data_IF_014945944332
#
_entry.id   IF_014945944332
#
_cell.length_a   1.000
_cell.length_b   1.000
_cell.length_c   1.000
_cell.angle_alpha   90.00
_cell.angle_beta   90.00
_cell.angle_gamma   90.00
#
_symmetry.space_group_name_H-M   'P 1'
#
loop_
_entity.id
_entity.type
_entity.pdbx_description
1 polymer ?
#
# COMPACT_ATOMS: atom_id res chain seq x y z
N UNK A 1 -37.96 -33.07 22.25
CA UNK A 1 -36.51 -32.83 22.91
C UNK A 1 -35.42 -33.68 22.10
N UNK A 2 -35.83 -34.56 21.20
CA UNK A 2 -34.40 -35.36 20.28
C UNK A 2 -33.93 -34.61 19.07
N UNK A 3 -34.77 -33.43 18.44
CA UNK A 3 -34.17 -33.22 17.19
C UNK A 3 -33.32 -31.82 17.41
N UNK A 4 -33.09 -31.45 18.64
CA UNK A 4 -32.21 -30.25 19.49
C UNK A 4 -30.64 -30.95 19.66
N UNK A 5 -30.38 -32.15 19.53
CA UNK A 5 -29.46 -33.12 20.25
C UNK A 5 -28.97 -33.28 19.06
N UNK A 6 -29.38 -33.46 17.97
CA UNK A 6 -28.64 -33.98 16.94
C UNK A 6 -28.23 -32.83 15.88
N UNK A 7 -28.97 -31.58 16.21
CA UNK A 7 -28.27 -30.14 15.27
C UNK A 7 -26.76 -29.65 15.96
N UNK A 8 -26.73 -29.96 17.44
CA UNK A 8 -25.73 -29.76 18.40
C UNK A 8 -24.60 -30.53 17.72
N UNK A 9 -24.79 -31.84 17.73
CA UNK A 9 -23.83 -32.94 17.30
C UNK A 9 -23.33 -32.48 15.45
N UNK A 10 -24.31 -31.87 14.98
CA UNK A 10 -23.33 -31.84 13.24
C UNK A 10 -22.71 -30.68 13.79
N UNK A 11 -23.02 -29.35 14.69
CA UNK A 11 -22.27 -28.19 14.43
C UNK A 11 -21.07 -28.55 15.48
N UNK A 12 -20.64 -29.42 16.30
CA UNK A 12 -19.62 -29.38 16.79
C UNK A 12 -19.05 -30.13 15.84
N UNK A 13 -19.11 -31.38 15.16
CA UNK A 13 -18.02 -31.81 14.67
C UNK A 13 -17.71 -31.16 13.39
N UNK A 14 -18.88 -29.96 12.63
CA UNK A 14 -18.50 -29.19 11.70
C UNK A 14 -16.99 -28.00 11.90
N UNK A 15 -17.63 -27.39 13.72
CA UNK A 15 -16.41 -26.34 13.92
C UNK A 15 -15.08 -27.49 14.21
N UNK A 16 -15.28 -28.76 14.48
CA UNK A 16 -13.95 -29.24 14.77
C UNK A 16 -12.90 -29.49 13.30
N UNK A 17 -13.80 -30.03 12.32
CA UNK A 17 -13.50 -30.06 10.62
C UNK A 17 -12.69 -28.68 10.97
N UNK A 18 -13.47 -27.64 10.73
CA UNK A 18 -13.06 -26.14 10.31
C UNK A 18 -11.49 -25.70 11.09
N UNK A 19 -11.45 -26.19 12.21
CA UNK A 19 -9.91 -26.06 12.95
C UNK A 19 -9.24 -26.73 12.71
N UNK A 20 -9.37 -28.06 11.70
CA UNK A 20 -8.33 -29.30 11.69
C UNK A 20 -7.86 -28.25 10.21
N UNK A 21 -9.27 -28.17 9.62
CA UNK A 21 -8.43 -27.74 8.02
C UNK A 21 -7.42 -26.25 8.49
N UNK A 22 -8.39 -25.43 9.10
CA UNK A 22 -7.09 -24.23 9.53
C UNK A 22 -5.94 -24.81 9.85
N UNK A 23 -5.77 -25.57 10.54
CA UNK A 23 -4.19 -26.27 11.45
C UNK A 23 -3.43 -26.73 10.11
N UNK A 24 -4.27 -27.43 9.66
CA UNK A 24 -3.63 -28.33 8.35
C UNK A 24 -3.20 -27.18 7.32
N UNK A 25 -3.15 -26.14 7.19
CA UNK A 25 -2.80 -24.91 6.62
C UNK A 25 -3.66 -24.91 5.17
N UNK A 26 -4.91 -25.15 5.31
CA UNK A 26 -6.10 -25.23 3.80
C UNK A 26 -6.26 -23.82 3.62
N UNK A 27 -5.77 -23.57 2.37
CA UNK A 27 -6.32 -21.75 2.20
C UNK A 27 -7.49 -21.98 2.06
N UNK A 28 -8.65 -22.54 2.11
CA UNK A 28 -9.87 -22.03 1.63
C UNK A 28 -10.47 -21.67 3.15
N UNK A 29 -10.08 -22.70 4.30
CA UNK A 29 -10.28 -22.28 5.62
C UNK A 29 -9.44 -20.99 6.08
N UNK A 30 -8.77 -20.60 5.15
CA UNK A 30 -7.82 -19.04 5.52
C UNK A 30 -8.55 -18.00 4.88
N UNK A 31 -10.00 -18.36 4.10
CA UNK A 31 -10.96 -17.05 4.05
C UNK A 31 -11.49 -15.78 5.14
N UNK A 32 -11.37 -14.49 4.43
CA UNK A 32 -12.05 -13.71 6.10
C UNK A 32 -13.06 -13.97 6.38
N UNK A 33 -13.96 -14.73 5.63
CA UNK A 33 -15.40 -15.41 6.05
C UNK A 33 -15.10 -16.39 7.32
N UNK A 34 -14.00 -17.38 6.75
CA UNK A 34 -14.32 -18.47 7.21
C UNK A 34 -13.24 -18.71 9.11
N UNK A 35 -12.06 -17.65 8.99
CA UNK A 35 -11.30 -17.06 9.95
C UNK A 35 -12.16 -16.35 10.79
N UNK A 36 -13.29 -15.56 10.68
CA UNK A 36 -14.17 -14.88 11.41
C UNK A 36 -15.06 -15.70 11.76
N UNK A 37 -15.44 -17.01 11.11
CA UNK A 37 -16.46 -17.40 12.08
C UNK A 37 -15.97 -18.63 12.84
N UNK A 38 -14.70 -18.78 12.49
CA UNK A 38 -13.98 -19.39 13.48
C UNK A 38 -13.15 -18.93 14.27
N UNK A 39 -13.15 -17.88 14.60
CA UNK A 39 -12.61 -16.65 15.84
C UNK A 39 -14.34 -16.55 16.42
N UNK A 40 -15.47 -16.70 15.83
CA UNK A 40 -17.10 -16.36 16.81
C UNK A 40 -16.75 -17.85 17.30
N UNK A 41 -16.41 -19.34 16.56
CA UNK A 41 -16.62 -20.14 17.45
C UNK A 41 -16.22 -20.23 18.81
N UNK A 42 -15.19 -19.38 19.63
CA UNK A 42 -14.45 -19.84 20.56
C UNK A 42 -15.07 -18.43 21.85
N UNK A 43 -15.89 -17.58 21.08
CA UNK A 43 -16.67 -16.55 21.86
C UNK A 43 -18.00 -16.90 22.21
N UNK A 44 -18.62 -17.98 21.03
CA UNK A 44 -20.22 -17.89 20.86
C UNK A 44 -20.66 -19.86 20.95
N UNK A 45 -20.83 -19.73 22.51
CA UNK A 45 -21.21 -21.53 22.29
C UNK A 45 -22.52 -21.98 21.31
N UNK A 46 -22.67 -23.00 21.08
CA UNK A 46 -23.73 -23.39 20.74
C UNK A 46 -24.52 -23.02 19.63
N UNK A 47 -24.33 -21.75 19.08
CA UNK A 47 -25.02 -21.62 18.17
C UNK A 47 -24.35 -21.60 16.67
N UNK A 48 -24.88 -21.15 15.71
CA UNK A 48 -24.46 -21.36 14.18
C UNK A 48 -23.64 -19.81 14.22
N UNK A 49 -22.67 -19.87 14.08
CA UNK A 49 -21.80 -18.63 14.00
C UNK A 49 -21.72 -18.46 12.29
N UNK A 50 -21.33 -19.23 11.55
CA UNK A 50 -21.91 -18.90 9.80
C UNK A 50 -22.53 -17.70 9.29
N UNK A 51 -23.83 -17.82 9.64
CA UNK A 51 -24.10 -16.16 9.09
C UNK A 51 -23.96 -15.03 9.94
N UNK A 52 -23.86 -14.76 10.88
CA UNK A 52 -22.98 -14.05 11.97
C UNK A 52 -21.87 -13.39 10.85
N UNK A 53 -21.06 -14.16 10.69
CA UNK A 53 -19.71 -14.00 10.30
C UNK A 53 -19.91 -13.81 8.61
N UNK A 54 -21.14 -13.80 8.04
CA UNK A 54 -21.32 -14.00 6.44
C UNK A 54 -21.94 -12.32 6.50
N UNK A 55 -22.54 -11.98 7.81
CA UNK A 55 -23.29 -10.79 7.95
C UNK A 55 -22.20 -9.64 8.33
N UNK A 56 -21.30 -9.81 9.34
CA UNK A 56 -19.96 -8.98 9.74
C UNK A 56 -19.11 -8.34 8.57
N UNK A 57 -19.25 -9.99 7.44
CA UNK A 57 -18.24 -9.85 6.27
C UNK A 57 -18.65 -8.82 5.36
N UNK A 58 -20.23 -8.96 5.44
CA UNK A 58 -20.92 -8.18 4.16
C UNK A 58 -21.16 -6.95 4.55
N UNK A 59 -21.46 -5.96 6.11
CA UNK A 59 -21.27 -5.03 6.57
C UNK A 59 -20.17 -4.15 6.61
N UNK A 60 -18.93 -4.90 6.87
CA UNK A 60 -17.28 -4.17 6.93
C UNK A 60 -16.69 -4.60 5.84
N UNK A 61 -16.83 -5.26 5.12
CA UNK A 61 -16.23 -5.32 3.72
C UNK A 61 -14.68 -6.75 4.12
N UNK A 62 -14.41 -7.02 5.12
CA UNK A 62 -13.16 -7.69 5.23
C UNK A 62 -13.02 -8.16 6.51
N UNK A 63 -12.10 -9.30 7.19
CA UNK A 63 -11.52 -9.49 8.19
C UNK A 63 -10.88 -8.19 9.42
N UNK A 64 -10.23 -7.80 8.46
CA UNK A 64 -9.45 -6.55 9.19
C UNK A 64 -10.43 -5.52 9.71
N UNK A 65 -11.43 -5.06 8.66
CA UNK A 65 -12.10 -4.20 9.06
C UNK A 65 -13.08 -4.24 10.06
N UNK A 66 -13.73 -5.58 10.33
CA UNK A 66 -14.59 -6.24 11.50
C UNK A 66 -13.75 -5.94 12.45
N UNK A 67 -12.53 -6.15 12.70
CA UNK A 67 -11.70 -5.86 13.75
C UNK A 67 -11.14 -4.92 14.50
N UNK A 68 -11.00 -4.22 12.90
CA UNK A 68 -10.82 -2.58 13.66
C UNK A 68 -12.33 -1.76 14.21
N UNK A 69 -13.24 -1.67 13.89
CA UNK A 69 -14.45 -1.46 14.00
C UNK A 69 -14.67 -1.03 15.38
N UNK A 70 -15.11 0.28 15.63
CA UNK A 70 -15.20 0.60 17.28
C UNK A 70 -16.55 -0.45 17.80
N UNK A 71 -16.44 -1.11 19.42
CA UNK A 71 -16.70 -1.59 20.35
C UNK A 71 -18.14 -1.02 20.24
N UNK A 72 -18.64 0.41 19.83
CA UNK A 72 -20.35 0.69 19.84
C UNK A 72 -20.78 0.21 18.71
N UNK A 73 -19.81 0.27 17.96
CA UNK A 73 -20.34 -0.17 15.97
C UNK A 73 -20.83 -1.80 16.12
N UNK A 74 -20.23 -2.39 17.00
CA UNK A 74 -19.98 -3.67 16.88
C UNK A 74 -21.14 -4.32 18.11
N UNK A 75 -21.34 -3.57 18.82
CA UNK A 75 -22.14 -3.83 19.80
C UNK A 75 -23.80 -3.85 19.01
N UNK A 76 -23.88 -2.94 18.26
CA UNK A 76 -25.32 -3.00 17.72
C UNK A 76 -25.82 -3.54 16.41
N UNK A 77 -24.70 -5.01 16.45
CA UNK A 77 -24.84 -5.85 15.22
C UNK A 77 -25.42 -6.94 16.38
N UNK A 78 -26.86 -7.54 15.63
CA UNK A 78 -27.73 -8.55 16.49
C UNK A 78 -26.73 -9.90 15.88
N UNK A 79 -26.82 -10.60 17.65
CA UNK A 79 -26.33 -11.77 17.62
C UNK A 79 -25.07 -11.57 18.08
N UNK A 80 -23.90 -10.33 18.15
CA UNK A 80 -22.71 -10.22 18.61
C UNK A 80 -22.88 -9.75 19.98
N UNK A 81 -22.72 -10.66 20.65
CA UNK A 81 -22.62 -10.89 22.43
C UNK A 81 -21.20 -9.86 22.69
N UNK A 82 -21.45 -9.26 23.97
CA UNK A 82 -20.31 -8.59 24.56
C UNK A 82 -18.77 -9.52 24.79
N UNK A 83 -18.92 -11.09 24.72
CA UNK A 83 -18.20 -12.14 24.67
C UNK A 83 -17.28 -11.66 23.41
N UNK A 84 -17.93 -11.48 21.95
CA UNK A 84 -17.20 -11.89 20.92
C UNK A 84 -16.86 -10.32 20.54
N UNK A 85 -17.38 -9.57 21.34
CA UNK A 85 -17.16 -7.38 20.87
C UNK A 85 -15.70 -8.11 21.27
N UNK A 86 -15.69 -8.75 22.90
CA UNK A 86 -14.10 -8.65 23.33
C UNK A 86 -12.77 -9.35 22.92
N UNK A 87 -13.44 -10.37 22.26
CA UNK A 87 -12.28 -11.36 21.53
C UNK A 87 -11.76 -10.54 20.39
N UNK A 88 -12.56 -10.01 19.36
CA UNK A 88 -12.25 -8.83 18.20
C UNK A 88 -11.43 -8.06 18.95
N UNK A 89 -11.66 -7.10 19.50
CA UNK A 89 -11.10 -5.98 20.09
C UNK A 89 -9.57 -6.39 21.01
N UNK A 90 -9.45 -7.71 21.39
CA UNK A 90 -8.39 -8.43 21.94
C UNK A 90 -7.39 -8.30 20.76
N UNK A 91 -7.99 -8.98 19.62
CA UNK A 91 -7.44 -9.77 18.49
C UNK A 91 -6.94 -8.24 18.12
N UNK A 92 -7.14 -7.22 17.45
CA UNK A 92 -7.36 -6.12 17.02
C UNK A 92 -5.90 -5.70 17.98
N UNK A 93 -6.06 -4.98 19.02
CA UNK A 93 -5.19 -4.83 19.90
C UNK A 93 -3.75 -5.39 19.76
N UNK A 94 -3.70 -6.81 19.82
CA UNK A 94 -2.04 -7.81 19.80
C UNK A 94 -1.78 -7.18 18.51
N UNK A 95 -2.79 -7.48 17.15
CA UNK A 95 -2.20 -7.10 15.94
C UNK A 95 -1.49 -5.62 15.48
N UNK A 96 -2.66 -4.47 16.56
CA UNK A 96 -1.94 -3.14 16.47
C UNK A 96 -1.50 -2.59 17.35
N UNK A 97 -1.62 -3.11 18.46
CA UNK A 97 -0.66 -2.16 19.40
C UNK A 97 -1.86 -1.30 19.74
N UNK A 98 -2.58 -0.88 19.19
CA UNK A 98 -3.66 0.26 19.51
C UNK A 98 -5.31 -0.25 19.92
N UNK A 99 -5.48 1.03 20.61
CA UNK A 99 -7.38 0.58 20.58
C UNK A 99 -7.39 1.76 19.75
N UNK A 100 -8.61 1.15 19.32
CA UNK A 100 -9.39 2.04 17.95
C UNK A 100 -9.89 3.72 18.40
N UNK A 101 -9.50 4.75 17.65
CA UNK A 101 -9.65 5.97 18.19
C UNK A 101 -11.12 6.18 18.67
N UNK A 102 -12.32 5.50 18.45
CA UNK A 102 -13.34 5.70 18.73
C UNK A 102 -13.36 4.83 20.47
N UNK A 103 -12.78 4.22 21.07
CA UNK A 103 -12.64 3.20 22.13
C UNK A 103 -11.79 4.09 22.66
N UNK A 104 -10.45 5.18 22.38
CA UNK A 104 -10.14 5.79 23.39
C UNK A 104 -10.85 6.90 23.50
N UNK A 105 -11.21 7.79 22.67
CA UNK A 105 -12.97 8.64 23.22
C UNK A 105 -13.63 8.47 24.50
N UNK A 106 -14.32 6.76 24.35
CA UNK A 106 -15.21 6.47 25.34
C UNK A 106 -14.61 6.30 26.40
N UNK A 107 -12.71 5.65 26.78
CA UNK A 107 -12.26 4.84 28.17
C UNK A 107 -12.13 6.99 28.47
N UNK A 108 -11.59 7.57 27.39
CA UNK A 108 -11.57 8.95 27.88
C UNK A 108 -12.32 9.73 28.84
N UNK A 109 -13.85 9.40 28.11
CA UNK A 109 -14.96 10.26 29.04
C UNK A 109 -14.92 9.60 30.26
N UNK A 110 -14.83 7.88 30.09
CA UNK A 110 -15.10 7.17 31.17
C UNK A 110 -14.13 7.36 32.49
N UNK A 111 -13.22 7.48 31.95
CA UNK A 111 -11.92 8.17 32.78
C UNK A 111 -12.37 9.09 33.64
N UNK A 112 -12.68 10.38 32.84
CA UNK A 112 -12.85 11.59 33.39
C UNK A 112 -14.04 11.74 33.95
N UNK A 113 -15.30 10.63 33.68
CA UNK A 113 -16.01 10.37 34.81
C UNK A 113 -16.01 10.03 36.17
N UNK A 114 -15.06 8.97 36.27
CA UNK A 114 -14.35 8.81 37.25
C UNK A 114 -13.96 9.22 38.01
N UNK A 115 -13.01 10.30 37.34
CA UNK A 115 -11.77 11.06 38.09
C UNK A 115 -12.98 12.33 38.74
N UNK A 116 -14.17 12.62 38.09
CA UNK A 116 -15.45 13.79 38.31
C UNK A 116 -16.26 12.73 40.05
N UNK A 117 -16.70 11.48 39.45
CA UNK A 117 -17.04 11.37 41.19
C UNK A 117 -15.97 11.19 42.07
N UNK A 118 -14.79 10.72 41.64
CA UNK A 118 -14.04 10.69 42.90
C UNK A 118 -13.37 11.76 43.84
N UNK A 119 -13.66 13.17 42.51
CA UNK A 119 -13.77 14.72 43.18
C UNK A 119 -15.10 14.77 44.24
N UNK A 120 -16.36 14.13 43.48
CA UNK A 120 -17.68 14.39 44.09
C UNK A 120 -17.73 13.92 45.57
N UNK A 121 -17.39 12.90 45.52
CA UNK A 121 -16.93 12.40 46.74
C UNK A 121 -15.91 12.89 48.04
N UNK A 122 -15.00 13.54 47.84
CA UNK A 122 -14.28 14.28 48.66
C UNK A 122 -14.34 15.78 48.98
N UNK A 123 -16.11 15.88 48.74
CA UNK A 123 -16.35 17.46 48.75
C UNK A 123 -17.99 17.44 49.71
N UNK A 124 -18.34 16.69 50.26
CA UNK A 124 -19.35 16.18 51.19
C UNK A 124 -18.88 16.69 52.44
N UNK A 125 -18.79 17.75 52.57
CA UNK A 125 -18.95 18.58 54.11
C UNK A 125 -18.85 20.30 53.42
N UNK A 126 -19.99 20.97 53.41
CA UNK A 126 -20.39 22.04 54.44
C UNK A 126 -21.15 22.74 52.76
N UNK A 127 -22.78 22.96 53.95
CA UNK A 127 -23.54 24.12 53.66
C UNK A 127 -24.27 24.70 52.36
N UNK A 128 -25.22 24.06 52.34
CA UNK A 128 -26.55 24.86 51.71
C UNK A 128 -27.14 25.82 51.05
N UNK A 129 -28.12 25.70 49.99
CA UNK A 129 -29.35 26.56 49.59
C UNK A 129 -28.83 27.64 48.52
N UNK A 130 -29.26 27.61 47.14
CA UNK A 130 -30.61 27.86 46.61
C UNK A 130 -31.06 27.96 45.67
N UNK A 131 -31.79 27.67 45.30
CA UNK A 131 -33.06 27.46 44.39
C UNK A 131 -32.97 28.19 43.07
N UNK A 132 -33.42 27.44 41.95
CA UNK A 132 -34.75 27.96 41.13
C UNK A 132 -33.87 28.15 39.82
N UNK A 133 -34.46 28.15 38.26
CA UNK A 133 -35.68 27.99 37.86
C UNK A 133 -35.50 27.32 36.38
N UNK A 134 -36.20 26.52 35.83
CA UNK A 134 -36.19 26.02 34.46
C UNK A 134 -37.45 27.00 34.22
N UNK A 135 -37.35 27.98 33.19
CA UNK A 135 -38.16 26.79 32.03
C UNK A 135 -37.83 26.86 29.99
N UNK A 136 -38.47 25.76 30.10
CA UNK A 136 -38.91 25.67 28.41
C UNK A 136 -38.31 25.82 27.24
N UNK A 137 -38.39 25.49 26.05
CA UNK A 137 -39.63 24.73 25.24
C UNK A 137 -38.79 24.31 23.29
N UNK A 138 -38.70 23.04 23.49
CA UNK A 138 -40.16 22.79 22.31
C UNK A 138 -39.91 23.50 20.93
N UNK A 139 -39.67 22.80 19.80
CA UNK A 139 -40.31 22.99 18.69
C UNK A 139 -39.03 21.77 17.47
N UNK A 140 -39.62 20.89 16.87
CA UNK A 140 -40.17 20.13 16.30
C UNK A 140 -39.46 20.48 14.43
N UNK A 141 -39.41 19.29 13.60
CA UNK A 141 -39.96 18.96 12.84
C UNK A 141 -38.73 19.07 11.50
N UNK A 142 -38.95 17.94 10.97
CA UNK A 142 -39.12 17.68 9.12
C UNK A 142 -37.97 17.97 8.45
N UNK A 143 -37.30 17.48 8.11
CA UNK A 143 -37.07 17.57 6.67
C UNK A 143 -36.50 16.06 5.71
N UNK A 144 -37.16 15.99 4.84
CA UNK A 144 -37.46 14.77 4.28
C UNK A 144 -35.85 14.38 3.34
N UNK A 145 -35.30 12.94 2.97
CA UNK A 145 -34.86 12.71 2.18
C UNK A 145 -35.10 13.02 0.93
N UNK A 146 -34.44 13.21 -0.40
CA UNK A 146 -35.00 12.99 -1.81
C UNK A 146 -34.08 11.53 -2.45
N UNK A 147 -34.75 10.23 -2.65
CA UNK A 147 -34.27 9.49 -3.35
C UNK A 147 -34.13 10.17 -4.82
N UNK A 148 -32.76 9.52 -5.30
CA UNK A 148 -32.73 9.73 -7.05
C UNK A 148 -32.62 7.97 -7.55
N UNK A 149 -33.27 7.77 -8.36
CA UNK A 149 -33.30 6.51 -8.61
C UNK A 149 -32.27 5.85 -9.65
N UNK A 150 -31.99 4.65 -9.39
CA UNK A 150 -30.41 3.85 -10.11
C UNK A 150 -31.39 3.43 -11.65
N UNK A 151 -30.85 4.17 -12.70
CA UNK A 151 -30.76 3.51 -13.59
C UNK A 151 -29.80 2.58 -14.54
N UNK A 152 -29.73 1.71 -14.64
CA UNK A 152 -28.85 0.72 -15.65
C UNK A 152 -28.79 0.76 -16.98
N UNK A 153 -27.76 0.73 -17.65
CA UNK A 153 -27.58 0.59 -19.40
C UNK A 153 -27.34 -0.75 -19.11
N UNK A 154 -28.61 -1.38 -20.61
CA UNK A 154 -27.92 -2.54 -20.77
C UNK A 154 -26.75 -2.61 -22.09
N UNK A 155 -26.24 -3.85 -22.28
CA UNK A 155 -25.74 -3.90 -23.43
C UNK A 155 -26.29 -4.08 -24.72
N UNK A 156 -25.91 -3.42 -25.51
CA UNK A 156 -25.95 -3.64 -27.22
C UNK A 156 -24.38 -3.99 -28.00
N UNK A 157 -24.68 -4.89 -28.54
CA UNK A 157 -23.49 -5.94 -29.35
C UNK A 157 -23.11 -5.10 -30.86
N UNK A 158 -22.61 -5.44 -31.27
CA UNK A 158 -22.42 -5.66 -32.89
C UNK A 158 -21.47 -4.59 -33.94
N UNK A 159 -20.82 -5.24 -34.59
CA UNK A 159 -20.01 -5.51 -35.77
C UNK A 159 -19.88 -4.37 -36.65
N UNK A 160 -18.96 -4.14 -36.96
CA UNK A 160 -18.35 -4.62 -38.75
C UNK A 160 -16.72 -4.19 -39.13
N UNK A 161 -16.12 -5.04 -39.38
CA UNK A 161 -15.07 -5.34 -40.67
C UNK A 161 -14.72 -3.86 -41.50
N UNK A 162 -13.64 -3.75 -41.94
CA UNK A 162 -12.91 -3.73 -43.27
C UNK A 162 -12.11 -3.27 -43.35
N UNK A 163 -11.01 -3.95 -44.24
CA UNK A 163 -10.13 -4.01 -44.67
C UNK A 163 -8.96 -2.92 -45.11
N UNK A 164 -7.61 -3.03 -44.69
CA UNK A 164 -6.47 -2.47 -45.40
C UNK A 164 -6.38 -2.26 -47.12
N UNK A 165 -5.47 -1.77 -47.72
CA UNK A 165 -4.15 -2.67 -47.57
C UNK A 165 -2.93 -1.62 -48.34
N UNK A 166 -1.62 -2.35 -48.09
CA UNK A 166 -0.59 -2.46 -48.88
C UNK A 166 -0.01 -1.44 -49.20
N UNK A 167 1.34 -1.04 -48.64
CA UNK A 167 2.43 -1.11 -49.90
C UNK A 167 3.06 -0.07 -50.02
N UNK A 168 4.31 1.04 -49.92
CA UNK A 168 5.48 1.15 -50.25
C UNK A 168 6.83 1.38 -50.19
N UNK A 169 8.04 0.70 -50.27
CA UNK A 169 8.95 0.58 -49.99
C UNK A 169 9.99 2.14 -50.88
N UNK A 170 10.70 2.65 -50.45
CA UNK A 170 11.72 3.60 -51.14
C UNK A 170 12.41 3.84 -50.08
N UNK A 171 13.84 3.20 -50.25
CA UNK A 171 15.28 3.10 -50.18
C UNK A 171 15.68 4.22 -50.53
N UNK A 172 16.35 5.35 -49.90
CA UNK A 172 17.34 6.32 -50.37
C UNK A 172 18.54 6.33 -49.66
N UNK A 173 19.41 5.50 -50.13
CA UNK A 173 20.89 5.73 -49.09
C UNK A 173 21.86 7.60 -49.27
N UNK A 174 22.09 7.76 -48.28
CA UNK A 174 23.21 8.93 -48.25
C UNK A 174 23.96 8.74 -46.93
N UNK A 175 25.30 9.09 -47.51
CA UNK A 175 26.68 8.91 -46.96
C UNK A 175 27.12 9.81 -45.64
N UNK A 176 27.80 9.51 -45.02
CA UNK A 176 28.04 10.01 -43.24
C UNK A 176 28.83 12.12 -43.34
N UNK A 177 28.43 12.44 -42.73
CA UNK A 177 29.43 13.85 -42.59
C UNK A 177 29.34 13.86 -40.83
N UNK A 178 31.00 13.84 -40.75
CA UNK A 178 31.20 14.24 -39.46
C UNK A 178 30.92 15.48 -38.90
N UNK A 179 30.58 15.75 -37.55
CA UNK A 179 30.35 17.34 -37.22
C UNK A 179 30.27 16.83 -35.58
N UNK A 180 31.47 17.64 -34.62
CA UNK A 180 31.73 17.16 -33.92
C UNK A 180 30.15 18.00 -32.76
N UNK A 181 30.15 16.97 -32.24
CA UNK A 181 29.06 17.19 -31.23
C UNK A 181 28.83 17.40 -29.84
N UNK A 182 28.80 18.53 -29.17
CA UNK A 182 29.04 18.86 -28.04
C UNK A 182 27.66 17.91 -27.13
N UNK A 183 28.22 17.60 -25.91
CA UNK A 183 27.26 16.47 -25.26
C UNK A 183 26.04 17.39 -24.93
N UNK A 184 24.95 16.91 -26.01
CA UNK A 184 23.61 16.86 -25.58
C UNK A 184 23.33 16.37 -24.37
N UNK A 185 22.74 16.89 -23.70
CA UNK A 185 21.46 16.73 -22.47
C UNK A 185 20.74 15.56 -22.98
N UNK A 186 21.02 14.45 -22.12
CA UNK A 186 20.09 12.82 -22.45
C UNK A 186 18.83 13.83 -22.36
N UNK A 187 17.76 13.76 -22.90
CA UNK A 187 16.25 14.06 -23.60
C UNK A 187 15.70 13.46 -22.09
N UNK A 188 15.36 13.74 -20.78
CA UNK A 188 14.63 13.07 -19.94
C UNK A 188 13.62 12.50 -20.78
N UNK A 189 13.78 10.97 -20.62
CA UNK A 189 12.23 10.25 -21.48
C UNK A 189 11.29 10.63 -20.40
N UNK A 190 10.19 10.70 -21.29
CA UNK A 190 9.09 10.58 -21.01
C UNK A 190 8.02 9.74 -20.21
N UNK A 191 8.18 10.05 -19.05
CA UNK A 191 7.31 9.11 -17.86
C UNK A 191 5.69 8.51 -18.74
N UNK A 192 5.85 6.82 -18.43
CA UNK A 192 4.57 6.30 -19.00
C UNK A 192 3.53 6.35 -17.67
N UNK A 193 3.05 7.01 -18.16
CA UNK A 193 1.72 7.75 -17.62
C UNK A 193 0.56 6.12 -16.83
N UNK A 194 0.46 5.30 -17.97
CA UNK A 194 -0.06 4.24 -17.61
C UNK A 194 0.74 2.34 -17.40
N UNK A 195 0.68 2.93 -16.15
CA UNK A 195 0.78 1.68 -15.75
C UNK A 195 0.23 0.11 -15.07
N UNK A 196 -0.91 0.47 -14.44
CA UNK A 196 -2.18 -0.36 -14.39
C UNK A 196 -3.12 -0.88 -14.88
N UNK A 197 -2.75 -0.19 -16.13
CA UNK A 197 -3.86 -0.30 -17.07
C UNK A 197 -5.31 -0.66 -16.67
N UNK A 198 -5.81 0.11 -15.41
CA UNK A 198 -6.79 -0.52 -15.03
C UNK A 198 -6.75 -1.54 -13.80
N UNK A 199 -5.91 -1.88 -13.25
CA UNK A 199 -5.81 -3.17 -12.59
C UNK A 199 -5.46 -2.59 -11.36
N UNK A 200 -5.92 -3.42 -10.19
CA UNK A 200 -5.24 -3.41 -8.64
C UNK A 200 -4.26 -3.91 -8.56
N UNK A 201 -3.18 -3.62 -7.79
CA UNK A 201 -2.05 -4.18 -7.31
C UNK A 201 -2.41 -5.29 -6.39
N UNK A 202 -2.03 -6.68 -7.09
CA UNK A 202 -2.32 -7.95 -6.73
C UNK A 202 -1.19 -8.78 -6.46
N UNK A 203 -0.54 -8.43 -5.04
CA UNK A 203 1.08 -9.29 -4.99
C UNK A 203 0.75 -10.84 -5.39
N UNK A 204 -0.28 -11.48 -4.65
CA UNK A 204 -0.53 -12.88 -5.06
C UNK A 204 -0.58 -13.43 -6.51
N UNK A 205 -1.22 -12.45 -7.58
CA UNK A 205 -1.40 -12.30 -8.62
C UNK A 205 0.25 -12.24 -9.08
N UNK A 206 1.10 -11.33 -8.81
CA UNK A 206 2.40 -10.97 -9.30
C UNK A 206 3.39 -12.27 -8.42
N UNK A 207 2.82 -12.62 -7.91
CA UNK A 207 4.08 -13.78 -7.35
C UNK A 207 3.85 -14.78 -7.90
N UNK A 208 2.64 -15.40 -8.99
CA UNK A 208 3.02 -16.20 -10.03
C UNK A 208 3.42 -15.81 -10.96
N UNK A 209 3.38 -14.71 -11.54
CA UNK A 209 4.62 -14.31 -12.53
C UNK A 209 5.92 -14.34 -11.95
N UNK A 210 6.47 -13.55 -10.80
CA UNK A 210 7.78 -13.92 -10.41
C UNK A 210 8.18 -15.33 -10.17
N UNK A 211 7.12 -16.39 -9.56
CA UNK A 211 7.22 -17.67 -9.31
C UNK A 211 7.79 -18.58 -10.66
N UNK A 212 7.16 -18.38 -12.12
CA UNK A 212 7.18 -18.55 -13.45
C UNK A 212 8.63 -18.13 -13.84
N UNK A 213 8.81 -16.91 -13.81
CA UNK A 213 10.29 -16.00 -14.10
C UNK A 213 11.35 -16.33 -13.25
N UNK A 214 11.35 -16.95 -12.01
CA UNK A 214 12.14 -17.74 -11.38
C UNK A 214 12.48 -18.69 -11.78
N UNK A 215 11.85 -19.78 -12.34
CA UNK A 215 11.79 -21.02 -12.58
C UNK A 215 12.27 -20.80 -14.03
N UNK A 216 12.61 -20.08 -14.62
CA UNK A 216 13.26 -19.63 -16.25
C UNK A 216 14.42 -18.58 -16.06
N UNK A 217 14.81 -18.53 -15.18
CA UNK A 217 16.36 -17.14 -14.87
C UNK A 217 16.99 -17.27 -15.66
N UNK A 218 17.07 -18.53 -16.44
CA UNK A 218 18.14 -18.63 -17.43
C UNK A 218 17.76 -18.12 -18.74
N UNK A 219 16.57 -18.27 -19.27
CA UNK A 219 15.83 -17.21 -20.10
C UNK A 219 16.35 -15.80 -20.72
N UNK A 220 17.03 -15.82 -22.19
CA UNK A 220 17.12 -14.77 -22.41
C UNK A 220 16.47 -13.92 -22.31
N UNK A 221 14.74 -13.63 -22.68
CA UNK A 221 13.48 -13.65 -22.84
C UNK A 221 12.81 -14.39 -22.84
N UNK A 222 11.44 -13.94 -22.33
CA UNK A 222 10.32 -14.54 -21.85
C UNK A 222 8.74 -13.18 -22.70
N UNK A 223 8.59 -14.09 -23.39
CA UNK A 223 7.25 -13.29 -24.41
C UNK A 223 5.69 -13.41 -23.17
N UNK A 224 5.03 -12.18 -23.34
CA UNK A 224 3.98 -11.87 -22.92
C UNK A 224 3.05 -13.42 -22.96
N UNK A 225 3.14 -13.61 -24.24
CA UNK A 225 2.39 -15.14 -24.27
C UNK A 225 2.18 -16.28 -23.63
N UNK A 226 4.03 -16.43 -23.34
CA UNK A 226 4.04 -17.47 -22.36
C UNK A 226 4.29 -17.11 -21.50
N UNK A 227 3.66 -16.60 -20.70
CA UNK A 227 3.73 -15.51 -19.15
C UNK A 227 1.75 -16.14 -19.10
N UNK A 228 1.30 -15.66 -20.07
CA UNK A 228 -0.44 -15.90 -20.31
C UNK A 228 -0.82 -17.46 -20.38
N UNK A 229 0.36 -18.21 -20.55
CA UNK A 229 -0.14 -19.64 -21.18
C UNK A 229 0.08 -20.31 -19.61
N UNK A 230 1.47 -20.10 -19.21
CA UNK A 230 1.87 -20.58 -17.69
C UNK A 230 1.45 -20.35 -16.50
N UNK A 231 0.55 -19.08 -16.44
CA UNK A 231 0.26 -18.21 -15.58
C UNK A 231 -1.52 -18.52 -15.24
N UNK A 232 -2.41 -18.49 -16.27
CA UNK A 232 -3.34 -18.39 -16.23
C UNK A 232 -4.05 -17.71 -16.33
N UNK A 233 -3.21 -16.14 -16.26
CA UNK A 233 -3.76 -14.91 -16.68
C UNK A 233 -3.91 -14.69 -18.31
N UNK A 234 -5.35 -13.73 -17.66
CA UNK A 234 -5.44 -13.10 -18.97
C UNK A 234 -4.21 -11.68 -19.69
N UNK A 235 -4.51 -11.94 -20.96
CA UNK A 235 -3.42 -11.23 -21.70
C UNK A 235 -3.55 -9.69 -20.96
N UNK A 236 -4.36 -8.69 -20.72
CA UNK A 236 -4.47 -7.78 -19.99
C UNK A 236 -3.97 -7.61 -18.67
N UNK A 237 -4.14 -8.49 -17.78
CA UNK A 237 -3.58 -9.12 -16.07
C UNK A 237 -2.01 -8.81 -16.41
N UNK A 238 -1.38 -9.77 -17.08
CA UNK A 238 -0.30 -10.43 -17.14
C UNK A 238 0.51 -9.05 -17.98
N UNK A 239 -0.22 -7.81 -18.58
CA UNK A 239 0.37 -7.06 -19.42
C UNK A 239 0.35 -5.77 -18.34
N UNK A 240 -0.45 -6.00 -17.20
CA UNK A 240 -0.38 -4.75 -16.16
C UNK A 240 0.48 -5.48 -14.94
N UNK A 241 0.57 -6.91 -14.22
CA UNK A 241 1.54 -6.98 -13.62
C UNK A 241 2.93 -6.95 -13.77
N UNK A 242 3.07 -7.61 -15.41
CA UNK A 242 4.74 -6.85 -15.89
C UNK A 242 5.42 -5.46 -15.83
N UNK A 243 4.01 -4.35 -16.24
CA UNK A 243 4.38 -2.98 -16.09
C UNK A 243 4.29 -2.95 -14.31
N UNK A 244 3.84 -3.29 -13.86
CA UNK A 244 3.75 -2.92 -12.29
C UNK A 244 4.97 -2.91 -11.62
N UNK A 245 5.61 -5.06 -11.66
CA UNK A 245 6.99 -5.44 -11.53
C UNK A 245 7.93 -4.71 -11.82
N UNK A 246 7.84 -4.27 -13.13
CA UNK A 246 9.00 -2.95 -14.15
C UNK A 246 8.89 -1.96 -12.93
N UNK A 247 7.87 -1.36 -12.98
CA UNK A 247 7.92 0.00 -12.22
C UNK A 247 8.42 -0.19 -10.51
N UNK A 248 8.27 -0.79 -9.94
CA UNK A 248 9.08 -1.57 -8.40
C UNK A 248 10.63 -2.30 -8.80
N UNK A 249 11.19 -1.91 -9.74
CA UNK A 249 12.30 -2.50 -10.28
C UNK A 249 12.65 -4.11 -10.15
N UNK A 250 11.77 -5.42 -10.46
CA UNK A 250 11.60 -6.50 -10.36
C UNK A 250 11.94 -7.23 -11.59
N UNK A 251 11.10 -6.86 -12.53
CA UNK A 251 11.39 -7.19 -14.18
C UNK A 251 11.87 -6.16 -14.64
N UNK A 252 13.13 -6.65 -15.55
CA UNK A 252 13.41 -6.54 -16.86
C UNK A 252 11.80 -5.70 -17.94
N UNK A 253 11.79 -4.43 -18.37
CA UNK A 253 10.79 -4.34 -19.41
C UNK A 253 11.42 -4.88 -20.40
N UNK A 254 10.78 -5.16 -21.41
CA UNK A 254 10.81 -5.65 -22.73
C UNK A 254 11.25 -6.70 -23.38
N UNK A 255 12.25 -7.39 -21.94
CA UNK A 255 12.56 -8.92 -21.92
C UNK A 255 12.04 -9.70 -21.25
N UNK A 256 11.26 -9.70 -20.03
CA UNK A 256 10.18 -10.01 -19.26
C UNK A 256 11.24 -11.33 -18.54
N UNK A 257 12.21 -10.79 -17.94
CA UNK A 257 12.90 -11.51 -16.97
C UNK A 257 13.32 -10.99 -15.73
N UNK A 258 13.94 -11.33 -14.88
CA UNK A 258 13.79 -10.62 -13.22
C UNK A 258 15.12 -9.84 -13.08
N UNK A 259 14.99 -9.04 -12.52
CA UNK A 259 16.16 -8.33 -12.07
C UNK A 259 16.85 -8.41 -11.44
N UNK A 260 18.25 -8.73 -10.01
CA UNK A 260 19.03 -8.85 -9.64
C UNK A 260 17.81 -8.84 -7.95
N UNK A 261 17.56 -8.03 -8.10
CA UNK A 261 16.32 -7.99 -6.99
C UNK A 261 15.48 -8.08 -7.06
N UNK A 262 14.32 -8.42 -8.29
CA UNK A 262 13.61 -9.33 -8.34
C UNK A 262 13.56 -10.90 -8.03
N UNK A 263 14.70 -11.66 -8.73
CA UNK A 263 15.28 -12.68 -8.56
C UNK A 263 15.17 -13.04 -6.61
N UNK A 264 15.86 -12.48 -6.14
CA UNK A 264 16.18 -12.50 -4.43
C UNK A 264 14.70 -11.66 -3.70
N UNK A 265 14.13 -11.26 -4.11
CA UNK A 265 12.54 -11.11 -3.67
C UNK A 265 11.72 -12.32 -3.83
N UNK A 266 11.91 -12.81 -5.50
CA UNK A 266 11.28 -13.91 -5.19
C UNK A 266 11.63 -15.59 -5.06
N UNK A 267 13.14 -15.23 -4.20
CA UNK A 267 13.58 -16.34 -3.59
C UNK A 267 13.18 -16.04 -2.04
N UNK A 268 13.10 -15.12 -1.52
CA UNK A 268 13.02 -14.96 0.17
C UNK A 268 11.33 -14.51 0.37
N UNK A 269 11.28 -13.67 -0.39
CA UNK A 269 9.59 -13.34 -0.06
C UNK A 269 8.71 -12.89 -0.94
N UNK A 270 8.30 -14.13 -2.34
CA UNK A 270 7.54 -14.03 -3.37
C UNK A 270 5.62 -13.20 -3.00
N UNK A 271 5.86 -13.03 -1.59
CA UNK A 271 4.46 -12.67 -1.54
C UNK A 271 4.11 -11.29 -0.91
N UNK A 272 5.09 -11.14 -1.03
CA UNK A 272 5.16 -9.18 -0.23
C UNK A 272 4.83 -9.09 0.93
N UNK A 273 5.74 -9.87 1.81
CA UNK A 273 5.05 -10.10 3.37
C UNK A 273 5.71 -9.43 4.41
N UNK A 274 7.03 -9.10 3.81
CA UNK A 274 8.66 -8.54 4.40
C UNK A 274 8.50 -7.26 4.51
N UNK A 275 8.11 -6.29 5.23
CA UNK A 275 8.24 -5.10 5.57
C UNK A 275 9.34 -4.33 4.47
N UNK A 276 10.48 -4.39 4.69
CA UNK A 276 11.88 -4.40 3.35
C UNK A 276 11.26 -4.60 2.29
N UNK A 277 10.77 -5.54 1.66
CA UNK A 277 10.39 -5.66 0.29
C UNK A 277 9.58 -4.24 0.16
N UNK A 278 8.44 -4.29 0.83
CA UNK A 278 7.80 -2.96 0.84
C UNK A 278 7.75 -1.63 0.58
N UNK A 279 9.11 -1.47 1.47
CA UNK A 279 10.52 -0.70 1.06
C UNK A 279 10.72 -0.23 0.15
N UNK A 280 11.27 -1.50 -0.19
CA UNK A 280 12.08 -1.43 -1.58
C UNK A 280 10.91 -0.61 -2.78
N UNK A 281 10.39 -1.83 -2.82
CA UNK A 281 9.17 -1.67 -3.88
C UNK A 281 8.78 -0.07 -4.19
N UNK A 282 8.24 0.54 -3.04
CA UNK A 282 7.90 1.72 -2.84
C UNK A 282 8.49 2.55 -3.27
N UNK A 283 10.03 2.61 -2.64
CA UNK A 283 11.10 3.32 -3.17
C UNK A 283 11.24 3.21 -4.50
N UNK A 284 11.28 2.31 -5.42
CA UNK A 284 11.72 1.73 -6.46
C UNK A 284 10.18 2.62 -7.62
N UNK A 285 9.10 2.30 -7.09
CA UNK A 285 7.89 2.68 -8.02
C UNK A 285 7.93 3.79 -7.82
N UNK A 286 7.75 4.75 -6.48
CA UNK A 286 7.90 5.88 -6.50
C UNK A 286 8.94 6.86 -6.79
N UNK A 287 10.17 6.32 -6.49
CA UNK A 287 11.69 7.01 -6.93
C UNK A 287 11.83 7.23 -8.17
N UNK A 288 11.37 6.68 -9.29
CA UNK A 288 11.23 6.74 -10.61
C UNK A 288 10.65 7.37 -11.86
N UNK A 289 11.04 8.54 -12.36
CA UNK A 289 10.48 9.73 -12.85
C UNK A 289 9.68 8.94 -14.40
N UNK A 290 9.79 7.60 -14.48
CA UNK A 290 9.27 6.45 -15.62
C UNK A 290 8.09 6.18 -14.91
N UNK A 291 7.48 6.50 -13.69
CA UNK A 291 6.47 6.19 -13.55
C UNK A 291 5.49 6.92 -13.28
N UNK A 292 4.98 7.89 -13.97
CA UNK A 292 4.51 9.55 -14.09
C UNK A 292 3.82 9.82 -12.47
N UNK A 293 2.78 9.04 -12.77
CA UNK A 293 1.50 9.45 -11.68
C UNK A 293 2.13 8.88 -10.18
N UNK A 294 2.84 8.09 -10.30
CA UNK A 294 3.36 7.59 -8.95
C UNK A 294 4.05 8.26 -8.38
N UNK A 295 5.57 8.74 -9.32
CA UNK A 295 6.87 9.75 -8.76
C UNK A 295 6.36 10.86 -8.40
N UNK A 296 4.99 11.93 -9.43
CA UNK A 296 4.52 13.03 -8.89
C UNK A 296 3.88 13.31 -7.57
N UNK A 297 2.97 12.31 -7.62
CA UNK A 297 2.02 11.71 -6.11
C UNK A 297 3.43 12.04 -5.18
N UNK A 298 4.20 11.07 -5.09
CA UNK A 298 4.85 10.99 -4.12
C UNK A 298 6.32 12.26 -3.62
N UNK A 299 6.80 12.66 -5.03
CA UNK A 299 7.83 13.91 -5.21
C UNK A 299 7.28 15.25 -5.50
N UNK A 300 6.01 15.38 -5.55
CA UNK A 300 4.86 16.45 -5.72
C UNK A 300 4.27 17.00 -4.98
N UNK A 301 2.73 16.44 -5.31
CA UNK A 301 1.70 16.82 -5.15
C UNK A 301 1.61 16.34 -3.38
N UNK A 302 2.25 15.20 -2.60
CA UNK A 302 2.36 15.26 -1.35
C UNK A 302 3.30 15.81 -0.47
N UNK A 303 4.24 16.80 -1.54
CA UNK A 303 5.51 17.39 -0.76
C UNK A 303 4.56 18.88 -0.76
N UNK A 304 4.43 19.26 -1.62
CA UNK A 304 3.72 20.89 -1.89
C UNK A 304 3.00 21.07 -1.09
N UNK A 305 1.31 19.97 -1.26
CA UNK A 305 0.45 20.17 -0.51
C UNK A 305 -0.39 21.07 -1.71
N UNK A 306 -0.30 21.43 -2.82
CA UNK A 306 -0.45 22.40 -3.58
C UNK A 306 -2.45 21.68 -4.20
N UNK A 307 -2.39 20.41 -4.17
CA UNK A 307 -4.02 19.69 -4.23
C UNK A 307 -3.59 18.45 -3.80
N UNK A 308 -4.85 18.72 -2.55
CA UNK A 308 -5.17 18.43 -1.37
C UNK A 308 -6.26 16.58 -1.24
N UNK A 309 -6.83 16.36 -2.50
CA UNK A 309 -7.60 16.11 -2.78
C UNK A 309 -7.62 15.14 -4.15
N UNK A 310 -8.21 14.03 -4.36
CA UNK A 310 -8.68 13.23 -5.59
C UNK A 310 -8.91 14.08 -6.86
N UNK A 311 -9.73 15.25 -6.60
CA UNK A 311 -10.45 16.21 -7.59
C UNK A 311 -8.92 16.80 -8.37
N UNK A 312 -8.58 17.50 -7.01
CA UNK A 312 -7.31 18.60 -7.51
C UNK A 312 -5.86 17.31 -8.14
N UNK A 313 -5.68 16.10 -7.13
CA UNK A 313 -4.73 15.55 -8.17
C UNK A 313 -5.53 15.01 -10.03
N UNK A 314 -6.81 14.77 -10.05
CA UNK A 314 -7.33 14.85 -11.23
C UNK A 314 -6.52 15.98 -12.39
N UNK A 315 -6.90 17.07 -11.62
CA UNK A 315 -6.99 18.35 -12.47
C UNK A 315 -5.22 18.79 -12.47
N UNK A 316 -4.69 18.46 -11.74
CA UNK A 316 -3.43 18.46 -11.92
C UNK A 316 -2.93 17.66 -13.00
N UNK A 317 -3.22 16.34 -12.92
CA UNK A 317 -2.38 15.19 -14.03
C UNK A 317 -2.70 15.70 -15.59
N UNK A 318 -4.10 16.58 -15.56
CA UNK A 318 -5.08 16.62 -16.73
C UNK A 318 -4.33 17.83 -16.86
N UNK A 319 -3.87 18.56 -16.54
CA UNK A 319 -3.05 20.01 -17.24
C UNK A 319 -1.88 19.40 -17.66
N UNK A 320 -0.96 19.02 -17.26
CA UNK A 320 0.49 17.80 -17.19
C UNK A 320 0.36 17.16 -18.33
N UNK A 321 -0.59 16.65 -18.54
CA UNK A 321 -0.45 15.41 -19.73
C UNK A 321 -1.45 15.79 -20.66
N UNK A 322 -2.09 17.30 -20.82
CA UNK A 322 -2.73 18.04 -22.26
C UNK A 322 -1.61 17.72 -23.28
N UNK A 323 -0.54 18.46 -23.07
CA UNK A 323 0.31 18.46 -24.35
C UNK A 323 0.89 17.24 -24.86
N UNK A 324 0.89 16.31 -23.94
CA UNK A 324 1.46 15.11 -24.33
C UNK A 324 1.18 13.54 -24.84
N UNK A 325 -0.52 13.52 -24.54
CA UNK A 325 -1.22 12.63 -24.45
C UNK A 325 -2.51 12.99 -25.17
N UNK A 326 -3.53 12.46 -26.24
CA UNK A 326 -4.91 12.34 -26.51
C UNK A 326 -5.94 12.92 -25.20
N UNK A 327 -7.01 14.03 -25.34
CA UNK A 327 -8.04 13.85 -24.35
C UNK A 327 -8.76 12.67 -24.06
N UNK A 328 -8.91 11.48 -25.61
CA UNK A 328 -9.61 10.52 -25.49
C UNK A 328 -8.68 9.62 -24.23
N UNK A 329 -7.74 9.60 -24.29
CA UNK A 329 -6.39 8.69 -23.10
C UNK A 329 -6.26 9.08 -22.36
N UNK A 330 -6.14 10.57 -21.90
CA UNK A 330 -6.34 10.98 -20.74
C UNK A 330 -7.30 10.73 -19.80
N UNK A 331 -8.77 11.24 -20.60
CA UNK A 331 -10.38 10.79 -19.72
C UNK A 331 -10.46 9.41 -19.45
N UNK A 332 -9.77 8.10 -19.99
CA UNK A 332 -10.00 6.96 -20.16
C UNK A 332 -9.30 6.36 -18.68
N UNK A 333 -8.06 6.81 -19.00
CA UNK A 333 -6.93 6.34 -18.10
C UNK A 333 -6.23 6.86 -16.80
N UNK A 334 -6.21 8.13 -16.82
CA UNK A 334 -5.85 9.32 -16.01
C UNK A 334 -6.93 8.91 -14.23
N UNK A 335 -8.22 8.31 -14.35
CA UNK A 335 -8.83 8.19 -13.06
C UNK A 335 -8.59 6.70 -12.82
N UNK A 336 -7.93 5.67 -13.43
CA UNK A 336 -8.07 4.79 -13.30
C UNK A 336 -6.39 4.50 -12.57
N UNK A 337 -5.93 5.49 -12.91
CA UNK A 337 -4.06 5.53 -12.64
C UNK A 337 -3.64 6.72 -11.23
N UNK A 338 -4.67 6.87 -11.29
CA UNK A 338 -4.75 7.68 -10.09
C UNK A 338 -5.30 7.12 -8.45
N UNK A 339 -6.25 6.45 -9.30
CA UNK A 339 -7.04 5.07 -7.83
C UNK A 339 -6.40 3.60 -7.57
N UNK A 340 -5.24 3.96 -8.97
CA UNK A 340 -4.27 2.98 -8.50
C UNK A 340 -3.12 2.76 -7.67
N UNK A 341 -2.91 4.22 -7.49
CA UNK A 341 -2.06 4.52 -6.43
C UNK A 341 -2.61 4.69 -4.67
N UNK A 342 -3.87 4.89 -4.99
CA UNK A 342 -4.49 5.49 -3.98
C UNK A 342 -4.64 4.03 -3.33
N UNK A 343 -5.37 2.93 -4.01
CA UNK A 343 -6.02 1.92 -3.52
C UNK A 343 -4.89 1.32 -3.05
N UNK A 344 -3.45 1.17 -3.86
CA UNK A 344 -2.17 0.85 -3.29
C UNK A 344 -2.14 1.16 -1.71
N UNK A 345 -1.67 2.22 -1.58
CA UNK A 345 -1.66 2.47 -0.50
C UNK A 345 -2.71 2.63 0.82
N UNK A 346 -4.21 2.38 0.55
CA UNK A 346 -5.05 3.08 1.04
C UNK A 346 -5.50 1.57 1.85
N UNK A 347 -5.69 0.92 0.88
CA UNK A 347 -6.06 -0.92 0.79
C UNK A 347 -5.45 -1.88 0.53
N UNK A 348 -4.90 -1.71 -0.10
CA UNK A 348 -3.40 -3.30 -0.25
C UNK A 348 -2.40 -2.99 0.29
N UNK A 349 -1.32 -4.01 0.21
CA UNK A 349 -0.18 -4.19 0.90
C UNK A 349 0.40 -2.87 1.18
N UNK A 350 0.76 -2.16 0.53
CA UNK A 350 1.15 -0.71 0.79
C UNK A 350 0.67 -0.27 2.29
N UNK A 351 -0.38 -0.44 2.04
CA UNK A 351 -1.17 0.01 3.37
C UNK A 351 0.02 -0.33 4.80
N UNK A 352 0.28 -1.09 4.96
CA UNK A 352 1.38 -1.68 6.07
C UNK A 352 2.58 -0.86 6.45
N UNK A 353 2.94 0.16 4.93
CA UNK A 353 3.87 0.98 5.31
C UNK A 353 3.18 2.41 6.13
N UNK A 354 2.13 2.92 6.13
CA UNK A 354 0.85 3.64 6.98
C UNK A 354 1.64 5.45 6.11
N UNK A 355 1.96 5.35 4.89
CA UNK A 355 2.34 6.49 3.98
C UNK A 355 1.78 7.78 3.55
N UNK A 356 0.32 6.68 3.46
CA UNK A 356 -0.74 7.45 2.40
C UNK A 356 -2.15 7.46 3.33
N UNK A 357 -2.74 8.84 3.71
CA UNK A 357 -3.88 8.57 4.73
C UNK A 357 -4.65 9.70 3.92
N UNK A 358 -6.26 9.81 4.40
CA UNK A 358 -7.15 10.14 3.98
C UNK A 358 -8.04 10.70 5.51
N UNK A 359 -8.00 12.05 5.47
CA UNK A 359 -8.80 12.49 6.20
C UNK A 359 -10.14 12.57 6.31
N UNK A 360 -11.10 13.48 7.38
CA UNK A 360 -12.44 12.81 7.13
C UNK A 360 -12.97 14.09 6.04
N UNK A 361 -12.31 15.26 5.84
CA UNK A 361 -12.81 16.55 4.77
C UNK A 361 -12.02 15.57 3.10
N UNK A 362 -11.45 14.10 3.22
CA UNK A 362 -11.39 14.10 1.82
C UNK A 362 -9.48 14.12 1.71
N UNK A 363 -8.77 14.96 2.04
CA UNK A 363 -8.03 15.48 2.20
C UNK A 363 -6.50 13.95 1.92
N UNK A 364 -5.87 14.34 1.08
CA UNK A 364 -5.52 12.96 1.05
C UNK A 364 -3.82 13.26 1.51
N UNK A 365 -2.69 13.25 2.50
CA UNK A 365 -2.05 13.38 2.89
C UNK A 365 -0.68 12.55 3.28
N UNK A 366 0.35 13.04 3.88
CA UNK A 366 1.60 11.78 3.60
C UNK A 366 1.76 11.68 5.25
N UNK A 367 2.05 10.62 5.49
CA UNK A 367 2.55 10.38 6.87
C UNK A 367 4.30 10.14 6.68
N UNK A 368 4.94 10.98 7.77
CA UNK A 368 6.32 10.33 7.35
C UNK A 368 6.86 9.65 8.17
N UNK A 369 7.78 8.38 7.31
CA UNK A 369 7.78 7.23 7.72
C UNK A 369 9.88 6.77 8.25
N UNK A 370 9.01 6.31 9.32
CA UNK A 370 10.75 6.23 10.21
C UNK A 370 10.80 5.04 10.85
N UNK A 371 10.54 3.79 9.79
CA UNK A 371 10.37 2.92 10.67
C UNK A 371 10.86 1.49 9.31
N UNK A 372 12.40 2.61 9.30
CA UNK A 372 12.69 1.69 7.81
C UNK A 372 13.83 0.28 8.66
N UNK A 373 13.54 -0.53 7.83
CA UNK A 373 14.68 -1.83 7.92
C UNK A 373 15.98 -1.70 7.47
N UNK A 374 16.98 -1.10 8.63
CA UNK A 374 18.12 0.16 8.18
C UNK A 374 19.17 -0.70 6.82
N UNK A 375 19.03 -2.30 7.05
CA UNK A 375 19.80 -2.88 5.59
C UNK A 375 19.36 -2.25 3.72
N UNK A 376 17.22 -2.49 3.72
CA UNK A 376 17.14 -1.95 3.09
C UNK A 376 17.46 -0.48 2.61
N UNK A 377 17.11 0.48 4.06
CA UNK A 377 17.19 1.64 4.00
C UNK A 377 18.75 2.37 3.23
N UNK A 378 19.85 1.55 3.88
CA UNK A 378 21.30 1.84 3.15
C UNK A 378 20.98 1.60 1.65
N UNK A 379 20.66 0.37 1.04
CA UNK A 379 20.72 -0.11 0.02
C UNK A 379 19.96 0.76 -1.07
N UNK A 380 18.65 1.72 -0.59
CA UNK A 380 18.22 3.16 -0.70
C UNK A 380 19.15 3.94 -1.43
N UNK A 381 19.90 4.17 0.08
CA UNK A 381 20.99 5.27 -0.34
C UNK A 381 22.49 5.02 -1.70
N UNK A 382 22.31 3.51 -1.51
CA UNK A 382 23.63 3.10 -2.11
C UNK A 382 22.85 3.22 -3.83
N UNK A 383 21.48 3.07 -3.90
CA UNK A 383 21.06 3.02 -5.18
C UNK A 383 21.07 4.44 -5.67
N UNK A 384 20.32 5.76 -4.68
CA UNK A 384 20.12 6.53 -5.36
C UNK A 384 21.61 7.29 -5.82
N UNK A 385 22.82 6.76 -5.10
CA UNK A 385 23.69 7.59 -5.28
C UNK A 385 24.37 6.85 -6.73
N UNK A 386 24.55 5.64 -6.28
CA UNK A 386 24.85 5.11 -7.71
C UNK A 386 24.14 5.66 -9.22
N UNK A 387 23.00 5.83 -9.15
CA UNK A 387 21.75 6.26 -9.98
C UNK A 387 22.37 7.75 -10.88
N UNK A 388 22.94 8.47 -9.36
CA UNK A 388 23.82 9.79 -9.56
C UNK A 388 24.62 9.63 -10.64
N UNK A 389 25.65 8.96 -10.06
CA UNK A 389 27.42 8.63 -10.32
C UNK A 389 28.38 9.52 -9.44
N UNK A 390 27.23 9.45 -7.98
CA UNK A 390 27.78 10.02 -6.81
C UNK A 390 28.61 9.44 -5.79
N UNK A 391 29.68 9.32 -5.18
CA UNK A 391 29.95 9.24 -3.94
C UNK A 391 30.11 9.67 -2.74
N UNK A 392 29.13 11.03 -3.02
CA UNK A 392 29.18 11.99 -1.24
C UNK A 392 28.16 12.64 -2.21
N UNK A 393 27.10 12.57 -1.28
CA UNK A 393 25.54 13.75 -1.36
C UNK A 393 25.78 14.19 0.04
N UNK A 394 25.25 15.70 0.33
CA UNK A 394 24.65 16.67 0.51
C UNK A 394 23.36 16.41 1.37
N UNK A 395 23.29 16.20 2.80
CA UNK A 395 21.91 15.76 3.19
C UNK A 395 21.35 16.63 2.99
N UNK A 396 21.38 18.30 2.55
CA UNK A 396 20.25 19.03 2.81
C UNK A 396 19.57 18.57 0.92
N UNK A 397 20.56 18.36 0.22
CA UNK A 397 20.70 18.11 -1.04
C UNK A 397 19.63 16.96 -1.61
N UNK A 398 20.17 15.67 -0.92
CA UNK A 398 19.47 14.51 -0.40
C UNK A 398 17.91 14.82 -0.21
N UNK A 399 17.42 15.59 0.43
CA UNK A 399 16.15 15.58 1.30
C UNK A 399 15.22 16.49 0.48
N UNK A 400 15.91 17.03 -0.77
CA UNK A 400 15.20 18.41 -1.59
C UNK A 400 14.89 17.14 -2.77
N UNK A 401 15.91 16.29 -3.05
CA UNK A 401 16.07 16.07 -4.66
C UNK A 401 14.67 14.79 -4.44
N UNK A 402 13.96 15.28 -5.99
CA UNK A 402 13.20 13.93 -6.16
C UNK A 402 13.51 12.92 -6.83
N UNK A 403 12.79 11.74 -6.08
CA UNK A 403 13.14 9.93 -6.44
C UNK A 403 14.41 9.92 -5.00
N UNK A 404 15.11 10.70 -4.51
CA UNK A 404 15.19 10.17 -3.16
C UNK A 404 14.75 9.44 -2.15
N UNK A 405 15.74 8.54 -1.36
CA UNK A 405 14.58 7.95 -0.33
C UNK A 405 14.28 9.09 0.61
N UNK A 406 14.79 10.17 0.82
CA UNK A 406 14.22 11.11 1.73
C UNK A 406 13.07 11.93 1.21
N UNK A 407 12.85 12.33 0.14
CA UNK A 407 11.71 12.60 -0.35
C UNK A 407 10.70 12.08 -0.66
N UNK A 408 10.88 10.16 -1.17
CA UNK A 408 9.96 9.59 -1.14
C UNK A 408 9.02 9.27 0.06
N UNK A 409 9.62 8.93 1.11
CA UNK A 409 9.56 8.74 2.31
C UNK A 409 8.65 10.13 3.35
N UNK A 410 8.96 11.13 2.88
CA UNK A 410 8.28 12.13 3.31
C UNK A 410 8.91 12.75 4.66
N UNK A 411 10.89 12.42 4.92
CA UNK A 411 11.97 13.04 5.56
C UNK A 411 11.97 14.44 5.35
N UNK A 412 11.71 14.51 6.63
CA UNK A 412 12.64 16.46 6.35
C UNK A 412 14.28 16.22 6.41
N UNK A 413 15.14 17.17 6.34
CA UNK A 413 16.70 17.03 6.19
C UNK A 413 16.79 16.85 7.99
N UNK A 414 16.33 16.93 9.18
CA UNK A 414 16.64 16.81 10.52
C UNK A 414 16.25 15.40 10.38
N UNK A 415 15.03 14.52 10.41
CA UNK A 415 15.14 13.28 10.16
C UNK A 415 15.52 12.12 9.08
N UNK A 416 15.64 12.91 8.31
CA UNK A 416 16.94 11.78 7.38
C UNK A 416 18.37 12.01 8.18
N UNK A 417 18.64 12.92 8.37
CA UNK A 417 19.77 13.11 9.63
C UNK A 417 19.89 12.00 10.17
N UNK A 418 19.31 11.83 11.00
CA UNK A 418 18.93 11.12 12.39
C UNK A 418 18.97 9.46 11.61
N UNK A 419 18.19 9.04 10.68
CA UNK A 419 18.65 8.00 10.07
C UNK A 419 19.58 7.53 9.43
N UNK A 420 20.57 8.58 8.90
CA UNK A 420 21.89 8.60 8.31
C UNK A 420 22.54 7.94 9.52
N UNK A 421 22.87 8.77 10.98
CA UNK A 421 23.60 8.61 12.11
C UNK A 421 23.60 7.33 12.42
N UNK A 422 22.37 6.44 12.43
CA UNK A 422 22.04 5.21 12.44
C UNK A 422 22.68 4.50 11.57
N UNK A 423 22.89 4.43 10.26
CA UNK A 423 23.64 3.83 9.44
C UNK A 423 25.48 4.03 9.36
N UNK A 424 25.51 4.99 9.75
CA UNK A 424 26.91 5.55 10.54
C UNK A 424 27.28 4.94 11.48
N UNK A 425 26.61 4.94 12.57
CA UNK A 425 26.87 3.83 13.31
C UNK A 425 27.02 2.04 13.53
N UNK A 426 26.30 1.78 12.39
CA UNK A 426 26.49 0.39 11.59
C UNK A 426 27.69 0.49 11.10
N UNK A 427 28.70 1.63 10.38
CA UNK A 427 29.89 1.01 9.77
C UNK A 427 29.14 0.69 8.69
N UNK A 428 28.12 1.24 7.49
CA UNK A 428 27.66 0.99 6.28
C UNK A 428 27.77 2.00 5.14
N UNK A 429 27.81 3.55 5.99
CA UNK A 429 28.52 4.51 5.40
C UNK A 429 29.60 5.30 6.36
N UNK A 430 29.47 6.55 5.64
CA UNK A 430 30.16 7.40 6.33
C UNK A 430 29.28 9.12 6.85
N UNK A 431 29.10 9.24 7.39
CA UNK A 431 28.82 10.50 7.72
C UNK A 431 29.56 11.92 8.39
N UNK A 432 29.72 12.73 7.63
CA UNK A 432 30.82 13.81 7.92
C UNK A 432 30.13 15.09 8.39
N UNK A 433 30.16 15.98 9.50
CA UNK A 433 30.02 16.92 10.46
C UNK A 433 31.05 18.15 10.57
N UNK A 434 32.49 17.49 10.52
CA UNK A 434 33.45 18.34 10.34
C UNK A 434 33.65 19.27 9.51
N UNK A 435 34.00 20.71 9.89
CA UNK A 435 33.97 21.83 9.16
C UNK A 435 32.77 22.37 8.07
N UNK A 436 31.76 22.57 8.92
CA UNK A 436 30.62 22.56 7.94
C UNK A 436 29.81 21.76 7.25
N UNK A 437 30.60 20.73 7.07
CA UNK A 437 30.21 19.43 6.15
C UNK A 437 28.92 19.05 6.64
N UNK A 438 27.96 18.49 6.05
CA UNK A 438 26.52 17.97 6.50
C UNK A 438 26.27 16.68 5.23
N UNK A 439 27.16 15.77 5.26
CA UNK A 439 27.20 14.88 3.66
C UNK A 439 27.37 13.59 4.03
N UNK A 440 27.07 12.36 3.28
CA UNK A 440 26.92 11.25 3.02
C UNK A 440 28.10 11.07 2.42
N UNK A 441 29.36 10.27 3.00
CA UNK A 441 30.27 9.63 2.19
C UNK A 441 29.96 7.97 1.86
N UNK A 442 29.51 7.29 0.98
CA UNK A 442 29.23 5.92 0.42
C UNK A 442 30.73 4.94 0.57
N UNK A 443 30.95 3.97 1.24
CA UNK A 443 32.17 3.19 1.46
C UNK A 443 32.50 2.69 0.24
N UNK A 444 33.62 2.08 -0.28
CA UNK A 444 33.95 1.50 -1.65
C UNK A 444 33.71 -0.16 -1.27
N UNK A 445 33.30 -1.21 -2.57
CA UNK A 445 33.11 -2.45 -2.18
C UNK A 445 31.40 -3.01 -1.54
N UNK A 446 30.56 -1.43 -1.07
CA UNK A 446 29.44 -2.20 -0.80
C UNK A 446 28.52 -1.97 -2.07
N UNK A 447 27.43 -1.85 -1.87
CA UNK A 447 26.65 -1.92 -3.20
C UNK A 447 25.06 -2.17 -2.52
N UNK A 448 23.86 -1.82 -3.17
CA UNK A 448 22.42 -1.88 -3.14
C UNK A 448 21.82 -3.25 -3.10
N UNK A 449 22.49 -4.10 -3.88
CA UNK A 449 22.27 -5.57 -3.86
C UNK A 449 22.83 -6.52 -2.84
N UNK A 450 24.19 -6.00 -2.43
CA UNK A 450 24.61 -6.65 -1.31
C UNK A 450 24.03 -6.06 0.13
N UNK A 451 23.41 -5.31 0.17
CA UNK A 451 22.59 -4.76 1.53
C UNK A 451 21.47 -5.34 0.97
N UNK A 452 20.50 -5.83 0.18
CA UNK A 452 19.29 -6.33 0.26
C UNK A 452 19.54 -7.67 0.39
N UNK A 453 20.93 -8.31 -0.38
CA UNK A 453 21.34 -9.72 -0.15
C UNK A 453 20.88 -10.45 1.48
N UNK A 454 22.01 -9.05 2.05
CA UNK A 454 22.39 -9.34 3.64
C UNK A 454 21.28 -9.30 4.45
N UNK A 455 19.76 -8.66 4.08
CA UNK A 455 18.94 -8.64 4.44
C UNK A 455 17.67 -9.30 4.15
N UNK A 456 17.87 -10.45 3.34
CA UNK A 456 17.21 -11.85 2.87
C UNK A 456 17.54 -12.58 3.70
N UNK A 457 18.54 -12.89 3.06
CA UNK A 457 19.84 -14.07 3.80
C UNK A 457 20.30 -14.13 5.47
N UNK A 458 19.30 -13.07 5.79
CA UNK A 458 19.47 -12.54 7.68
C UNK A 458 21.12 -12.56 7.86
N UNK A 459 22.09 -12.05 7.11
CA UNK A 459 23.45 -11.97 7.33
C UNK A 459 23.90 -10.27 7.47
N UNK A 460 25.05 -10.37 8.23
CA UNK A 460 25.99 -9.18 7.88
C UNK A 460 26.23 -8.57 6.23
N UNK A 461 26.26 -7.57 6.01
CA UNK A 461 27.08 -7.36 4.69
C UNK A 461 28.18 -7.23 4.73
N UNK A 462 28.82 -7.69 3.58
CA UNK A 462 30.64 -7.50 3.65
C UNK A 462 30.61 -6.58 1.87
N UNK A 463 31.87 -6.01 2.15
CA UNK A 463 32.60 -5.24 0.87
C UNK A 463 32.58 -6.72 -0.35
N UNK A 464 32.45 -6.60 -1.44
CA UNK A 464 33.01 -7.18 -2.54
C UNK A 464 34.74 -6.81 -2.69
N UNK A 465 35.38 -7.81 -2.28
CA UNK A 465 36.37 -7.85 -2.64
C UNK A 465 36.71 -7.48 -4.11
N UNK A 466 37.38 -6.03 -4.50
CA UNK A 466 37.93 -6.26 -5.69
C UNK A 466 39.11 -6.90 -6.28
#
# INVERSE_FOLDING_TARGET
MANSNMADKGQAEYRKKLRERFLAGDTDARSDELLLELLLTFAVARIDTRPLAQELIRIFGSLSQVLSASSGTLKKIKGLEQSSVALLKIINFIQTGTESPEDKVTTAKSAIAIQQKLFEDSTDKETSKHQAEDPHAVINENRKEPEIPFTRPEQHSEISDSDGPASEEKTTRRQPQSSKETPSLKKVGQGKFQVSNGYFLEFDQLARVLHFLQEHRDAKKISRKVLQEETGLSERQVGSLVSMGSSMGLIKPGIQILTPTGLLIAEHDIFFEKQGTLEWCHYQGAGSDQNMIWFEVFNKLLVEETATNLQGWQNYFQEKLQNQYTDKSIRNHLPKEIRFVIDAYMKRNFNKLGILHQSSDERLYRQRYTGFVPLVFVAMIYDFCAAHEAHLFQISEMAMTPGSPAVVFGLDAALFRQQIEGLHDRGWLRYETTHNLDQIRLKPGYSALEFLTAHFEDREPHPNDE
#
